data_IF_438008100822
#
_entry.id   IF_438008100822
#
_cell.length_a   1.000
_cell.length_b   1.000
_cell.length_c   1.000
_cell.angle_alpha   90.00
_cell.angle_beta   90.00
_cell.angle_gamma   90.00
#
_symmetry.space_group_name_H-M   'P 1'
#
loop_
_entity.id
_entity.type
_entity.pdbx_description
1 polymer ?
#
# COMPACT_ATOMS: atom_id res chain seq x y z
N UNK A 1 6.05 9.04 -21.38
CA UNK A 1 7.37 8.00 -22.16
C UNK A 1 6.81 7.38 -23.60
N UNK A 2 5.35 6.46 -23.13
CA UNK A 2 4.61 5.89 -23.83
C UNK A 2 4.53 6.22 -25.48
N UNK A 3 4.18 7.19 -25.38
CA UNK A 3 4.18 8.33 -26.37
C UNK A 3 5.02 8.46 -27.20
N UNK A 4 6.32 8.21 -26.87
CA UNK A 4 7.27 8.86 -27.34
C UNK A 4 8.23 7.17 -27.91
N UNK A 5 7.51 6.04 -27.37
CA UNK A 5 8.37 4.81 -27.93
C UNK A 5 9.11 3.96 -27.03
N UNK A 6 8.92 4.96 -25.72
CA UNK A 6 10.04 4.62 -24.11
C UNK A 6 9.17 3.37 -23.73
N UNK A 7 9.62 1.87 -23.52
CA UNK A 7 8.78 0.79 -23.14
C UNK A 7 9.48 0.60 -21.41
N UNK A 8 9.02 -0.36 -20.99
CA UNK A 8 9.09 -0.67 -19.49
C UNK A 8 10.65 -1.35 -19.33
N UNK A 9 11.08 -2.01 -20.45
CA UNK A 9 12.76 -2.11 -20.41
C UNK A 9 13.56 -1.06 -20.58
N UNK A 10 13.18 -0.34 -21.40
CA UNK A 10 14.11 0.90 -21.43
C UNK A 10 14.76 1.77 -20.32
N UNK A 11 13.47 1.89 -19.32
CA UNK A 11 14.02 2.06 -17.65
C UNK A 11 14.43 1.31 -17.44
N UNK A 12 14.30 0.09 -16.90
CA UNK A 12 13.72 -1.08 -15.82
C UNK A 12 15.06 -2.05 -15.74
N UNK A 13 15.26 -2.08 -17.39
CA UNK A 13 16.35 -3.12 -18.23
C UNK A 13 17.71 -2.88 -18.78
N UNK A 14 18.52 -1.81 -17.93
CA UNK A 14 19.59 -1.26 -18.94
C UNK A 14 20.44 -2.14 -20.21
N UNK A 15 20.90 -1.39 -20.98
CA UNK A 15 21.57 -2.35 -22.07
C UNK A 15 22.90 -2.15 -21.19
N UNK A 16 23.65 -3.24 -20.40
CA UNK A 16 25.32 -3.42 -20.48
C UNK A 16 25.95 -3.80 -21.00
N UNK A 17 27.51 -3.56 -21.01
CA UNK A 17 28.47 -4.00 -21.63
C UNK A 17 28.92 -5.51 -20.77
N UNK A 18 28.94 -6.43 -21.25
CA UNK A 18 29.28 -7.52 -20.62
C UNK A 18 31.19 -7.37 -20.61
N UNK A 19 31.97 -8.78 -19.90
CA UNK A 19 33.46 -8.76 -19.85
C UNK A 19 34.07 -9.36 -20.83
N UNK A 20 33.23 -9.82 -21.75
CA UNK A 20 33.27 -10.09 -23.05
C UNK A 20 33.36 -8.97 -24.25
N UNK A 21 33.11 -7.59 -24.10
CA UNK A 21 33.30 -6.31 -25.13
C UNK A 21 31.61 -6.30 -25.49
N UNK A 22 30.48 -7.59 -25.22
CA UNK A 22 29.11 -7.68 -25.83
C UNK A 22 28.19 -6.90 -24.92
N UNK A 23 27.25 -6.28 -25.56
CA UNK A 23 26.29 -5.75 -25.49
C UNK A 23 24.86 -6.71 -25.00
N UNK A 24 24.21 -6.46 -24.08
CA UNK A 24 22.68 -7.04 -23.50
C UNK A 24 22.08 -6.34 -22.78
N UNK A 25 21.26 -7.06 -22.76
CA UNK A 25 19.36 -6.34 -21.82
C UNK A 25 20.01 -6.82 -20.03
N UNK A 26 20.69 -5.91 -19.60
CA UNK A 26 20.53 -7.10 -18.18
C UNK A 26 19.09 -6.67 -17.57
N UNK A 27 19.00 -8.11 -16.96
CA UNK A 27 17.21 -8.68 -16.45
C UNK A 27 17.39 -8.18 -15.29
N UNK A 28 18.30 -7.90 -14.52
CA UNK A 28 18.10 -7.92 -13.06
C UNK A 28 17.13 -6.18 -12.83
N UNK A 29 15.88 -6.08 -13.13
CA UNK A 29 14.92 -5.59 -12.67
C UNK A 29 15.17 -4.44 -11.68
N UNK A 30 15.79 -3.18 -11.62
CA UNK A 30 16.08 -2.31 -10.81
C UNK A 30 15.15 -0.87 -10.99
N UNK A 31 15.51 -0.01 -9.65
CA UNK A 31 15.15 0.95 -10.00
C UNK A 31 15.85 2.13 -11.28
N UNK A 32 15.03 2.61 -11.92
CA UNK A 32 15.97 3.22 -13.02
C UNK A 32 17.12 4.31 -12.48
N UNK A 33 17.07 4.97 -11.37
CA UNK A 33 17.99 6.06 -11.00
C UNK A 33 19.27 4.92 -10.20
N UNK A 34 19.11 4.24 -10.09
CA UNK A 34 20.43 3.26 -10.04
C UNK A 34 21.52 3.07 -10.82
N UNK A 35 20.62 3.23 -12.54
CA UNK A 35 21.40 2.51 -14.08
C UNK A 35 21.20 3.78 -14.34
N UNK A 36 21.31 5.38 -13.69
CA UNK A 36 20.73 6.65 -14.34
C UNK A 36 21.25 6.92 -15.88
N UNK A 37 22.85 6.93 -15.61
CA UNK A 37 23.63 7.13 -16.73
C UNK A 37 23.34 5.75 -18.18
N UNK A 38 22.50 4.93 -18.02
CA UNK A 38 22.29 4.02 -18.97
C UNK A 38 20.98 4.02 -19.27
N UNK A 39 20.07 4.97 -18.83
CA UNK A 39 18.49 4.40 -18.77
C UNK A 39 18.11 6.10 -18.91
N UNK A 40 17.73 7.22 -17.95
CA UNK A 40 17.52 8.69 -17.94
C UNK A 40 18.31 9.34 -18.81
N UNK A 41 19.61 9.53 -18.90
CA UNK A 41 20.61 10.34 -19.48
C UNK A 41 20.58 9.46 -20.68
N UNK A 42 19.99 9.16 -21.79
CA UNK A 42 20.04 8.50 -22.82
C UNK A 42 18.71 9.40 -23.66
N UNK A 43 17.67 10.24 -22.89
CA UNK A 43 17.17 10.83 -23.65
C UNK A 43 16.91 12.56 -22.33
N UNK A 44 17.12 12.09 -21.17
CA UNK A 44 17.13 13.51 -20.45
C UNK A 44 18.36 14.23 -20.18
N UNK A 45 18.26 15.50 -20.45
CA UNK A 45 19.69 16.32 -20.22
C UNK A 45 19.39 17.04 -18.88
N UNK A 46 18.80 16.73 -18.13
CA UNK A 46 18.57 17.16 -16.70
C UNK A 46 19.60 16.39 -15.51
N UNK A 47 19.94 16.51 -14.39
CA UNK A 47 20.57 16.07 -13.20
C UNK A 47 20.12 14.98 -13.10
N UNK A 48 20.68 13.84 -12.56
CA UNK A 48 19.65 12.43 -11.65
C UNK A 48 19.07 13.18 -10.78
N UNK A 49 19.42 14.57 -9.65
CA UNK A 49 19.34 15.09 -8.79
C UNK A 49 17.92 15.70 -9.28
N UNK A 50 18.16 16.64 -10.25
CA UNK A 50 16.48 17.33 -10.72
C UNK A 50 15.73 16.48 -11.25
N UNK A 51 15.82 15.35 -11.85
CA UNK A 51 14.90 14.27 -12.03
C UNK A 51 14.38 13.40 -10.80
N UNK A 52 15.06 13.06 -10.08
CA UNK A 52 15.04 12.78 -8.82
C UNK A 52 13.75 13.33 -7.80
N UNK A 53 14.11 15.05 -7.45
CA UNK A 53 13.26 15.55 -7.26
C UNK A 53 11.36 15.94 -7.82
N UNK A 54 11.67 15.73 -9.02
CA UNK A 54 10.05 15.72 -10.06
C UNK A 54 9.59 14.39 -9.66
N UNK A 55 10.35 13.00 -8.96
CA UNK A 55 9.57 11.96 -8.72
C UNK A 55 9.34 12.09 -7.22
N UNK A 56 9.89 12.53 -6.40
CA UNK A 56 9.73 13.13 -5.15
C UNK A 56 8.66 13.85 -5.15
N UNK A 57 8.71 15.34 -5.68
CA UNK A 57 7.15 16.01 -5.81
C UNK A 57 6.03 14.89 -6.14
N UNK A 58 6.02 14.23 -7.02
CA UNK A 58 5.03 13.76 -7.25
C UNK A 58 4.78 12.46 -6.16
N UNK A 59 5.67 12.06 -5.77
CA UNK A 59 5.38 10.91 -4.55
C UNK A 59 4.61 11.55 -3.26
N UNK A 60 5.16 12.85 -3.15
CA UNK A 60 4.44 13.53 -2.13
C UNK A 60 2.91 14.03 -2.00
N UNK A 61 2.74 14.05 -3.44
CA UNK A 61 1.54 14.63 -3.72
C UNK A 61 0.69 13.26 -3.51
N UNK A 62 0.89 12.37 -3.79
CA UNK A 62 0.29 11.39 -4.29
C UNK A 62 -0.24 10.76 -2.19
N UNK A 63 1.08 11.08 -1.69
CA UNK A 63 1.13 10.60 -0.14
C UNK A 63 0.10 11.84 0.70
N UNK A 64 0.18 12.97 -0.17
CA UNK A 64 -0.39 13.71 1.24
C UNK A 64 -2.17 13.50 0.76
N UNK A 65 -2.61 13.12 -0.33
CA UNK A 65 -4.08 13.04 -0.42
C UNK A 65 -4.17 11.28 0.08
N UNK A 66 -3.49 10.76 0.17
CA UNK A 66 -3.07 9.61 0.19
C UNK A 66 -3.34 9.68 2.38
N UNK A 67 -2.87 10.10 3.23
CA UNK A 67 -2.70 10.54 4.46
C UNK A 67 -4.32 11.16 4.87
N UNK A 68 -4.74 12.02 3.29
CA UNK A 68 -6.00 12.66 4.19
C UNK A 68 -7.38 11.80 3.74
N UNK A 69 -7.18 10.59 3.07
CA UNK A 69 -7.87 9.18 2.46
C UNK A 69 -7.86 8.32 3.87
N UNK A 70 -6.34 8.22 4.19
CA UNK A 70 -6.85 7.68 5.72
C UNK A 70 -6.77 8.35 6.68
N UNK A 71 -7.19 9.35 7.40
CA UNK A 71 -7.88 9.93 8.11
C UNK A 71 -9.33 10.10 8.40
N UNK A 72 -10.05 10.00 7.25
CA UNK A 72 -11.41 9.92 6.78
C UNK A 72 -11.64 8.63 6.85
N UNK A 73 -10.98 7.46 6.40
CA UNK A 73 -11.72 6.10 6.43
C UNK A 73 -11.56 5.84 7.74
N UNK A 74 -10.11 6.26 8.66
CA UNK A 74 -10.38 5.82 10.39
C UNK A 74 -11.57 6.50 10.66
N UNK A 75 -11.97 7.72 10.53
CA UNK A 75 -12.86 8.39 11.28
C UNK A 75 -13.99 7.84 11.08
N UNK A 76 -13.71 7.36 9.91
CA UNK A 76 -15.48 6.32 9.67
C UNK A 76 -15.48 5.62 10.19
N UNK A 77 -14.73 4.47 10.37
CA UNK A 77 -14.53 3.13 11.58
C UNK A 77 -14.77 3.25 12.89
N UNK A 78 -14.39 4.54 13.45
CA UNK A 78 -14.67 4.68 14.54
C UNK A 78 -16.17 5.22 15.08
N UNK A 79 -16.72 6.16 13.76
CA UNK A 79 -17.85 6.52 13.52
C UNK A 79 -19.25 5.24 13.60
N UNK A 80 -18.55 4.46 12.92
CA UNK A 80 -19.33 3.29 12.63
C UNK A 80 -19.26 1.83 14.00
N UNK A 81 -18.08 1.97 14.34
CA UNK A 81 -18.30 1.50 15.52
C UNK A 81 -19.16 1.78 16.92
N UNK A 82 -19.24 3.20 17.11
CA UNK A 82 -19.70 4.06 17.68
C UNK A 82 -21.41 3.65 17.09
N UNK A 83 -21.96 3.72 16.48
CA UNK A 83 -23.11 3.70 15.63
C UNK A 83 -23.50 1.78 16.40
N UNK A 84 -22.88 1.14 16.14
CA UNK A 84 -23.05 -0.16 16.14
C UNK A 84 -22.83 -0.70 17.70
N UNK A 85 -22.24 0.10 18.74
CA UNK A 85 -22.13 -0.10 19.94
C UNK A 85 -23.63 0.62 20.58
N UNK A 86 -24.06 1.91 19.67
CA UNK A 86 -25.40 2.21 19.96
C UNK A 86 -26.80 1.45 20.00
N UNK A 87 -26.61 0.19 19.10
CA UNK A 87 -27.89 -0.27 18.53
C UNK A 87 -28.08 -0.22 17.12
N UNK A 88 -27.38 0.51 16.27
CA UNK A 88 -28.11 0.46 15.17
C UNK A 88 -27.93 -0.59 14.11
N UNK A 89 -29.11 -0.90 13.30
CA UNK A 89 -29.32 -2.43 12.40
C UNK A 89 -28.13 -1.80 11.84
N UNK A 90 -28.49 -3.42 11.38
CA UNK A 90 -27.52 -3.94 10.13
C UNK A 90 -28.06 -3.21 8.22
N UNK A 91 -29.29 -3.15 8.37
CA UNK A 91 -29.60 -2.46 7.39
C UNK A 91 -29.30 -1.01 7.26
N UNK A 92 -29.48 -0.49 8.57
CA UNK A 92 -29.30 1.10 8.72
C UNK A 92 -27.79 1.68 8.55
N UNK A 93 -27.05 0.52 8.69
CA UNK A 93 -25.46 0.69 8.69
C UNK A 93 -24.87 0.21 7.48
N UNK A 94 -25.47 -0.84 6.37
CA UNK A 94 -25.41 -1.69 5.19
C UNK A 94 -24.55 -0.20 4.18
N UNK A 95 -25.47 0.49 4.04
CA UNK A 95 -24.99 1.95 3.09
C UNK A 95 -23.55 2.43 3.35
N UNK A 96 -23.70 2.87 4.41
CA UNK A 96 -22.62 3.21 5.17
C UNK A 96 -21.26 2.32 4.83
N UNK A 97 -21.25 1.40 5.26
CA UNK A 97 -20.22 0.32 5.53
C UNK A 97 -19.50 -0.15 3.60
N UNK A 98 -20.53 -0.24 3.20
CA UNK A 98 -20.16 -0.10 1.68
C UNK A 98 -19.22 0.96 1.06
N UNK A 99 -19.72 2.36 1.74
CA UNK A 99 -18.78 3.27 0.84
C UNK A 99 -17.55 3.20 1.89
N UNK A 100 -17.31 2.63 3.11
CA UNK A 100 -16.28 2.47 3.81
C UNK A 100 -15.45 1.71 2.53
N UNK A 101 -15.90 0.87 2.76
CA UNK A 101 -15.52 -0.57 1.81
C UNK A 101 -14.28 0.06 0.61
N UNK A 102 -15.80 0.78 -0.21
CA UNK A 102 -14.97 1.32 -1.55
C UNK A 102 -14.35 2.64 -1.31
N UNK A 103 -14.24 3.48 -0.15
CA UNK A 103 -13.16 4.43 0.03
C UNK A 103 -12.09 3.35 0.63
N UNK A 104 -11.88 2.50 1.35
CA UNK A 104 -10.24 1.76 2.07
C UNK A 104 -9.69 0.90 0.72
N UNK A 105 -10.70 0.30 0.14
CA UNK A 105 -9.99 -0.22 -1.21
C UNK A 105 -9.29 0.99 -2.19
N UNK A 106 -9.95 1.73 -2.50
CA UNK A 106 -9.10 2.70 -3.34
C UNK A 106 -7.90 3.50 -2.69
N UNK A 107 -7.52 3.44 -1.02
CA UNK A 107 -6.54 3.81 -0.25
C UNK A 107 -5.98 2.09 -0.68
N UNK A 108 -5.83 0.99 -0.52
CA UNK A 108 -5.48 0.08 -0.80
C UNK A 108 -4.77 -0.03 -1.69
N UNK A 109 -5.50 0.02 -2.85
CA UNK A 109 -4.69 0.26 -4.32
C UNK A 109 -3.51 0.96 -4.32
N UNK A 110 -3.76 2.54 -4.07
CA UNK A 110 -2.57 3.15 -4.14
C UNK A 110 -1.47 2.56 -2.99
N UNK A 111 -1.75 2.10 -1.86
CA UNK A 111 -0.89 1.95 -0.59
C UNK A 111 -0.02 0.76 -2.06
N UNK A 112 -0.82 -0.03 -2.41
CA UNK A 112 0.14 -1.31 -3.26
C UNK A 112 0.58 -1.35 -4.50
N UNK A 113 0.28 0.09 -4.79
CA UNK A 113 0.89 0.71 -6.64
C UNK A 113 2.09 1.55 -6.38
N UNK A 114 3.35 0.54 -6.06
CA UNK A 114 4.58 1.14 -5.17
C UNK A 114 4.81 2.41 -6.55
N UNK A 115 5.11 2.10 -7.71
CA UNK A 115 5.34 3.01 -8.90
C UNK A 115 3.89 3.58 -9.19
N UNK A 116 3.19 3.78 -8.92
CA UNK A 116 2.09 4.39 -9.12
C UNK A 116 2.05 5.84 -9.39
N UNK A 117 2.86 6.73 -8.27
CA UNK A 117 3.33 7.80 -8.78
C UNK A 117 4.05 8.75 -9.65
N UNK A 118 4.92 7.54 -10.31
CA UNK A 118 5.89 7.66 -11.37
C UNK A 118 5.15 7.18 -12.79
N UNK A 119 4.49 5.90 -12.77
CA UNK A 119 3.90 5.60 -13.87
C UNK A 119 2.43 6.09 -14.08
N UNK A 120 1.91 6.50 -13.17
CA UNK A 120 0.56 7.08 -13.64
C UNK A 120 0.38 7.94 -12.53
N UNK A 121 0.26 8.98 -11.93
CA UNK A 121 -0.06 9.82 -10.83
C UNK A 121 -1.11 10.20 -11.06
N UNK A 122 -1.58 10.74 -12.31
CA UNK A 122 -2.92 11.45 -12.40
C UNK A 122 -3.95 10.08 -12.57
N UNK A 123 -3.48 8.53 -12.42
CA UNK A 123 -4.61 7.99 -12.32
C UNK A 123 -4.87 7.70 -10.54
N UNK A 124 -3.76 7.70 -9.91
CA UNK A 124 -2.96 7.64 -8.40
C UNK A 124 -4.26 8.40 -7.39
N UNK A 125 -3.65 10.11 -8.10
CA UNK A 125 -4.73 11.16 -7.91
C UNK A 125 -6.18 11.08 -7.95
N UNK A 126 -6.38 10.58 -8.82
CA UNK A 126 -8.04 10.55 -9.45
C UNK A 126 -8.77 9.38 -8.42
N UNK A 127 -7.73 8.34 -8.33
CA UNK A 127 -8.63 6.76 -7.24
C UNK A 127 -8.78 7.61 -6.06
N UNK A 128 -8.01 7.89 -5.58
CA UNK A 128 -7.83 8.88 -3.79
C UNK A 128 -8.30 10.06 -3.99
N UNK A 129 -9.00 10.71 -4.91
CA UNK A 129 -9.99 11.90 -5.00
C UNK A 129 -11.19 11.16 -5.08
N UNK A 130 -11.88 10.35 -5.50
CA UNK A 130 -12.74 9.34 -5.46
C UNK A 130 -13.03 8.19 -3.89
N UNK A 131 -12.21 8.12 -3.19
CA UNK A 131 -12.03 7.55 -2.24
C UNK A 131 -12.52 8.56 -1.25
N UNK A 132 -12.22 9.60 -1.13
CA UNK A 132 -12.09 10.90 -0.41
C UNK A 132 -13.67 11.24 -0.65
N UNK A 133 -14.24 11.43 -1.48
CA UNK A 133 -15.82 11.62 -1.70
C UNK A 133 -16.76 10.27 -1.29
N UNK A 134 -16.41 9.06 -1.52
CA UNK A 134 -16.39 7.80 -0.37
C UNK A 134 -16.66 8.07 0.89
N UNK A 135 -15.50 8.31 0.89
CA UNK A 135 -15.50 8.25 3.12
C UNK A 135 -16.18 9.23 3.28
N UNK A 136 -16.33 10.96 2.46
CA UNK A 136 -17.46 11.73 2.54
C UNK A 136 -18.98 11.09 2.81
N UNK A 137 -19.29 10.51 1.90
CA UNK A 137 -20.64 9.87 1.91
C UNK A 137 -20.71 8.96 2.90
N UNK A 138 -19.62 8.38 3.66
CA UNK A 138 -19.84 7.06 4.73
C UNK A 138 -19.84 8.05 5.68
N UNK A 139 -19.53 9.12 5.82
CA UNK A 139 -19.56 9.79 7.57
C UNK A 139 -20.74 10.60 6.93
N UNK A 140 -21.02 10.91 6.51
CA UNK A 140 -22.11 11.66 6.44
C UNK A 140 -23.87 10.97 6.61
N UNK A 141 -23.54 9.90 5.99
CA UNK A 141 -24.41 8.53 6.47
C UNK A 141 -24.44 8.19 8.07
N UNK A 142 -23.09 8.18 8.40
CA UNK A 142 -23.06 7.79 9.58
C UNK A 142 -23.47 8.72 11.16
N UNK A 143 -23.10 9.80 10.63
CA UNK A 143 -23.39 11.30 11.16
C UNK A 143 -25.14 11.42 11.17
N UNK A 144 -25.87 10.79 10.46
CA UNK A 144 -27.69 10.47 10.52
C UNK A 144 -28.31 9.44 11.58
N UNK A 145 -27.09 8.23 11.14
CA UNK A 145 -27.62 7.10 12.47
C UNK A 145 -27.02 7.43 13.92
N UNK A 146 -25.93 8.01 13.79
CA UNK A 146 -25.23 8.52 14.81
C UNK A 146 -26.31 9.16 16.27
N UNK A 147 -26.59 10.28 15.43
CA UNK A 147 -27.80 11.37 15.49
C UNK A 147 -29.11 10.41 16.05
N UNK A 148 -29.66 9.62 15.10
CA UNK A 148 -30.77 8.73 15.35
C UNK A 148 -30.52 7.86 16.96
N UNK A 149 -29.60 7.54 17.39
CA UNK A 149 -29.44 6.61 18.15
C UNK A 149 -28.90 7.76 19.00
N UNK A 150 -28.76 8.75 19.57
CA UNK A 150 -28.70 9.47 20.61
C UNK A 150 -26.86 9.53 20.82
N UNK A 151 -26.64 9.40 19.77
CA UNK A 151 -24.97 9.35 20.13
C UNK A 151 -23.95 10.78 19.94
N UNK A 152 -22.94 11.40 21.14
CA UNK A 152 -22.63 12.36 20.68
C UNK A 152 -22.12 12.57 19.94
N UNK A 153 -21.92 13.48 18.81
CA UNK A 153 -20.70 13.87 17.96
C UNK A 153 -19.74 14.97 18.21
N UNK A 154 -18.77 15.44 18.07
CA UNK A 154 -18.27 14.16 17.09
C UNK A 154 -17.45 13.13 17.72
N UNK A 155 -17.71 11.74 17.35
CA UNK A 155 -17.14 10.48 17.65
C UNK A 155 -15.24 10.28 17.90
N UNK A 156 -14.86 10.17 19.54
CA UNK A 156 -13.62 10.85 19.53
C UNK A 156 -12.74 9.30 19.40
N UNK A 157 -11.73 9.99 18.34
CA UNK A 157 -10.72 9.00 17.94
C UNK A 157 -9.61 8.83 18.61
N UNK A 158 -9.28 7.72 19.33
CA UNK A 158 -8.47 7.20 20.02
C UNK A 158 -6.65 7.47 19.48
N UNK A 159 -5.82 8.15 20.42
CA UNK A 159 -4.55 7.75 19.82
C UNK A 159 -3.71 6.52 18.72
N UNK A 160 -3.93 6.73 17.60
CA UNK A 160 -3.17 5.49 17.04
C UNK A 160 -2.51 5.58 16.30
N UNK A 161 -1.09 6.51 16.33
CA UNK A 161 -0.07 7.68 15.81
C UNK A 161 1.04 6.43 15.79
N UNK A 162 1.14 5.50 16.44
CA UNK A 162 2.08 4.09 16.76
C UNK A 162 1.56 3.03 16.73
N UNK A 163 2.12 1.88 15.92
CA UNK A 163 1.70 0.50 15.61
C UNK A 163 1.20 -0.23 17.12
N UNK A 164 2.01 -0.15 18.31
CA UNK A 164 1.76 0.04 19.71
C UNK A 164 0.56 0.53 20.23
N UNK A 165 0.01 1.68 19.66
CA UNK A 165 -0.76 2.49 20.59
C UNK A 165 -2.06 1.30 19.48
N UNK A 166 -2.20 1.54 18.43
CA UNK A 166 -3.12 0.95 17.27
C UNK A 166 -3.15 -0.43 17.60
N UNK A 167 -2.36 -1.49 18.25
CA UNK A 167 -2.72 -2.59 18.57
C UNK A 167 -3.14 -2.56 19.74
N UNK A 168 -3.01 -2.07 20.60
CA UNK A 168 -3.87 -1.90 21.93
C UNK A 168 -5.23 -1.64 21.67
N UNK A 169 -5.39 -0.74 20.85
CA UNK A 169 -6.88 -0.25 20.66
C UNK A 169 -8.18 -1.12 20.40
N UNK A 170 -7.29 -2.11 19.04
CA UNK A 170 -7.81 -3.28 18.37
C UNK A 170 -7.97 -4.16 19.21
N UNK A 171 -6.93 -4.19 20.48
CA UNK A 171 -7.30 -5.50 21.33
C UNK A 171 -6.15 -6.62 20.96
N UNK A 172 -5.09 -6.52 19.80
CA UNK A 172 -3.95 -6.85 19.51
C UNK A 172 -2.95 -7.01 20.43
N UNK A 173 -2.56 -8.34 20.68
CA UNK A 173 -1.89 -9.08 21.69
C UNK A 173 -0.80 -9.36 20.79
N UNK A 174 0.34 -8.46 20.35
CA UNK A 174 1.41 -8.62 19.54
C UNK A 174 2.36 -9.40 19.92
N UNK A 175 2.36 -9.64 21.44
CA UNK A 175 3.58 -10.24 22.02
C UNK A 175 3.11 -12.06 21.82
N UNK A 176 1.78 -12.18 21.83
CA UNK A 176 1.54 -13.52 21.27
C UNK A 176 1.19 -14.02 19.70
N UNK A 177 1.11 -12.92 19.00
CA UNK A 177 1.45 -13.01 17.53
C UNK A 177 2.98 -13.26 17.32
N UNK A 178 3.78 -12.53 17.89
CA UNK A 178 4.96 -12.77 17.79
C UNK A 178 5.80 -13.73 17.99
N UNK A 179 5.44 -14.38 19.50
CA UNK A 179 5.64 -15.64 19.75
C UNK A 179 4.70 -16.82 18.72
N UNK A 180 3.81 -17.04 18.31
CA UNK A 180 2.94 -18.10 17.06
C UNK A 180 3.81 -17.85 15.86
N UNK A 181 4.19 -16.97 15.22
CA UNK A 181 4.89 -16.34 14.42
C UNK A 181 6.18 -17.32 14.47
N UNK A 182 6.93 -16.76 15.86
CA UNK A 182 8.07 -17.95 15.89
C UNK A 182 8.07 -19.51 16.20
N UNK A 183 6.89 -19.79 16.99
CA UNK A 183 6.87 -21.27 16.56
C UNK A 183 6.32 -21.91 15.18
N UNK A 184 5.58 -20.99 14.68
CA UNK A 184 5.59 -21.69 13.11
C UNK A 184 6.72 -21.81 12.68
N UNK A 185 7.49 -20.86 12.05
CA UNK A 185 8.30 -21.27 11.63
C UNK A 185 9.86 -21.60 11.78
N UNK A 186 9.70 -22.54 13.25
CA UNK A 186 10.88 -23.21 13.98
C UNK A 186 10.14 -24.45 13.48
N UNK A 187 8.86 -24.66 13.89
CA UNK A 187 8.22 -26.06 13.37
C UNK A 187 7.34 -26.46 12.47
N UNK A 188 7.21 -25.99 11.99
CA UNK A 188 5.96 -25.69 10.64
C UNK A 188 6.97 -25.76 8.88
N UNK A 189 7.41 -24.81 9.54
CA UNK A 189 8.25 -24.42 8.39
C UNK A 189 9.46 -25.17 8.03
N UNK A 190 10.14 -26.06 8.86
CA UNK A 190 11.30 -26.80 8.17
C UNK A 190 10.40 -28.31 8.15
N UNK A 191 9.49 -28.63 8.53
CA UNK A 191 9.03 -29.37 7.77
C UNK A 191 8.45 -29.52 6.17
N UNK A 192 7.56 -28.40 5.99
CA UNK A 192 7.49 -28.13 4.61
C UNK A 192 8.50 -28.12 3.93
N UNK A 193 9.56 -27.45 3.97
CA UNK A 193 10.95 -27.46 3.03
C UNK A 193 11.63 -28.79 3.22
N UNK A 194 11.33 -29.73 3.94
CA UNK A 194 12.26 -31.26 4.73
C UNK A 194 11.15 -31.89 3.02
N UNK A 195 9.36 -31.42 3.10
CA UNK A 195 8.65 -32.84 2.43
C UNK A 195 8.92 -31.64 0.52
N UNK A 196 9.62 -30.74 0.24
CA UNK A 196 9.07 -29.43 -0.79
C UNK A 196 10.67 -30.66 -1.39
N UNK A 197 11.72 -30.75 -0.72
CA UNK A 197 12.87 -31.25 -1.08
C UNK A 197 12.90 -32.60 -1.52
N UNK A 198 12.13 -33.46 -0.66
CA UNK A 198 11.71 -35.14 -0.32
C UNK A 198 10.83 -34.99 -1.91
N UNK A 199 10.19 -34.09 -2.75
CA UNK A 199 9.42 -33.99 -3.45
C UNK A 199 9.97 -33.31 -4.91
N UNK A 200 10.90 -33.10 -4.95
CA UNK A 200 11.71 -32.31 -5.94
C UNK A 200 11.38 -31.76 -5.96
N UNK A 201 10.50 -30.60 -4.97
CA UNK A 201 9.99 -29.44 -5.39
C UNK A 201 10.92 -28.06 -5.38
N UNK A 202 12.27 -28.26 -4.31
CA UNK A 202 12.60 -27.80 -4.46
C UNK A 202 15.00 -28.30 -4.23
N UNK A 203 15.71 -27.72 -4.70
CA UNK A 203 16.71 -28.31 -4.74
C UNK A 203 18.07 -28.27 -3.66
N UNK A 204 18.42 -29.57 -3.11
CA UNK A 204 18.84 -30.14 -1.97
C UNK A 204 19.63 -28.97 -0.99
N UNK A 205 19.96 -28.09 -1.74
CA UNK A 205 21.04 -26.84 -1.80
C UNK A 205 20.88 -25.30 -1.57
N UNK A 206 19.35 -25.12 -1.56
CA UNK A 206 18.51 -24.11 -1.71
C UNK A 206 18.06 -23.53 -0.15
N UNK A 207 19.08 -22.74 0.09
CA UNK A 207 18.77 -21.79 1.80
C UNK A 207 18.06 -21.44 1.58
N UNK A 208 17.29 -21.76 3.11
CA UNK A 208 16.20 -20.73 3.24
C UNK A 208 16.51 -19.17 3.85
N UNK A 209 16.50 -18.45 2.80
CA UNK A 209 16.85 -16.88 3.13
C UNK A 209 15.64 -16.59 4.10
N UNK A 210 16.14 -16.99 5.58
CA UNK A 210 15.20 -16.52 6.77
C UNK A 210 15.04 -14.49 6.61
#
# INVERSE_FOLDING_TARGET
HGKNGVTCIDCHMPKVQGKDGKVYTDHQIQNPFDAFDTTCANCHDQSKEKLKDIVASRKKEVKDIMGRLEDQVVRAHFEAKAAWDAGATKEEMEPALMDIRHAQWRWDYAAASHGGHMHAPDVMLRVLGSGLDRAADARAKLAAILTKHGVKTPVEVPDISTADKAWKVMGIDIEKERKAKKEFLETVVPQWVKEAKANGKLAEDSATKQ
#
